data_IF_501968552403
#
_entry.id   IF_501968552403
#
_cell.length_a   1.000
_cell.length_b   1.000
_cell.length_c   1.000
_cell.angle_alpha   90.00
_cell.angle_beta   90.00
_cell.angle_gamma   90.00
#
_symmetry.space_group_name_H-M   'P 1'
#
loop_
_entity.id
_entity.type
_entity.pdbx_description
1 polymer ?
#
# COMPACT_ATOMS: atom_id res chain seq x y z
N UNK A 1 -7.89 -3.24 18.02
CA UNK A 1 -7.84 -3.10 16.44
C UNK A 1 -7.19 -4.68 16.11
N UNK A 2 -7.46 -5.14 14.88
CA UNK A 2 -7.51 -6.63 14.04
C UNK A 2 -6.71 -6.41 12.90
N UNK A 3 -6.24 -7.27 12.37
CA UNK A 3 -5.92 -7.72 10.55
C UNK A 3 -7.15 -7.39 9.91
N UNK A 4 -8.09 -7.84 10.37
CA UNK A 4 -9.52 -7.31 9.24
C UNK A 4 -9.40 -6.21 9.37
N UNK A 5 -9.64 -5.20 10.08
CA UNK A 5 -10.02 -3.69 10.88
C UNK A 5 -9.18 -3.05 9.63
N UNK A 6 -7.73 -3.33 10.06
CA UNK A 6 -6.74 -2.76 9.22
C UNK A 6 -6.75 -2.73 7.20
N UNK A 7 -6.72 -3.76 7.05
CA UNK A 7 -7.44 -4.49 5.51
C UNK A 7 -8.67 -3.71 5.07
N UNK A 8 -9.66 -3.48 5.62
CA UNK A 8 -11.20 -2.46 5.27
C UNK A 8 -11.25 -1.62 6.07
N UNK A 9 -10.07 -0.80 6.14
CA UNK A 9 -9.77 0.64 7.17
C UNK A 9 -10.85 1.07 7.61
N UNK A 10 -11.17 0.21 9.06
CA UNK A 10 -12.14 0.44 10.16
C UNK A 10 -10.91 0.19 11.02
N UNK A 11 -10.18 0.70 11.62
CA UNK A 11 -9.15 0.88 12.48
C UNK A 11 -9.30 2.00 13.72
N UNK A 12 -9.69 2.98 13.08
CA UNK A 12 -9.60 4.61 13.64
C UNK A 12 -8.11 5.20 13.27
N UNK A 13 -7.40 4.62 12.66
CA UNK A 13 -5.88 5.11 12.74
C UNK A 13 -5.85 6.32 11.87
N UNK A 14 -5.68 7.45 12.49
CA UNK A 14 -5.26 9.01 11.99
C UNK A 14 -4.37 8.86 10.95
N UNK A 15 -4.30 9.30 9.49
CA UNK A 15 -3.42 9.07 8.36
C UNK A 15 -2.30 10.28 8.83
N UNK A 16 -0.92 9.42 9.16
CA UNK A 16 0.57 10.01 9.43
C UNK A 16 0.78 10.88 8.83
N UNK A 17 0.21 10.56 7.11
CA UNK A 17 1.13 11.45 5.84
C UNK A 17 0.44 13.14 5.97
N UNK A 18 -0.39 13.35 6.97
CA UNK A 18 -1.29 14.38 6.99
C UNK A 18 -0.57 15.27 8.40
N UNK A 19 0.05 14.92 9.07
CA UNK A 19 0.61 15.28 10.45
C UNK A 19 1.59 16.64 9.74
N UNK A 20 1.65 17.82 10.93
CA UNK A 20 2.13 18.59 10.38
C UNK A 20 4.08 18.64 10.05
N UNK A 21 4.68 17.43 10.77
CA UNK A 21 5.88 17.21 10.58
C UNK A 21 5.94 16.18 9.19
N UNK A 22 5.18 16.12 8.68
CA UNK A 22 5.31 14.58 7.60
C UNK A 22 6.07 15.23 6.25
N UNK A 23 5.93 16.23 6.35
CA UNK A 23 7.09 16.64 5.27
C UNK A 23 8.55 16.70 5.40
N UNK A 24 8.98 16.87 6.66
CA UNK A 24 10.11 16.64 7.31
C UNK A 24 10.70 15.18 7.11
N UNK A 25 10.14 14.16 8.20
CA UNK A 25 9.96 12.72 8.30
C UNK A 25 10.04 12.21 6.96
N UNK A 26 9.43 12.41 6.41
CA UNK A 26 9.19 11.64 5.01
C UNK A 26 10.89 11.83 4.16
N UNK A 27 11.29 12.47 4.56
CA UNK A 27 12.34 12.85 3.56
C UNK A 27 13.66 12.21 4.03
N UNK A 28 13.79 11.37 5.00
CA UNK A 28 14.62 10.32 5.99
C UNK A 28 14.24 8.68 5.59
N UNK A 29 15.64 7.60 6.08
CA UNK A 29 15.00 6.67 5.14
C UNK A 29 13.81 5.87 6.99
N UNK A 30 13.11 5.44 6.67
CA UNK A 30 12.45 4.58 7.62
C UNK A 30 12.71 3.34 7.37
N UNK A 31 12.71 2.34 8.84
CA UNK A 31 12.47 1.11 8.84
C UNK A 31 10.29 1.01 9.19
N UNK A 32 10.06 -0.26 9.20
CA UNK A 32 8.65 -0.47 9.03
C UNK A 32 8.29 -0.24 10.99
N UNK A 33 9.45 -0.43 11.53
CA UNK A 33 9.52 -0.51 12.96
C UNK A 33 9.47 1.33 13.08
N UNK A 34 10.27 2.06 12.72
CA UNK A 34 10.16 3.53 12.44
C UNK A 34 8.49 3.94 12.02
N UNK A 35 8.07 3.52 11.06
CA UNK A 35 6.54 3.66 10.81
C UNK A 35 5.52 3.26 12.16
N UNK A 36 5.82 2.07 12.50
CA UNK A 36 4.86 1.97 13.77
C UNK A 36 4.96 2.84 15.09
N UNK A 37 6.33 3.34 15.32
CA UNK A 37 6.44 3.71 16.66
C UNK A 37 6.31 5.89 16.20
N UNK A 38 5.98 5.78 14.82
CA UNK A 38 5.48 7.12 14.14
C UNK A 38 3.92 7.42 14.73
N UNK A 39 2.90 5.96 13.73
CA UNK A 39 1.63 5.80 14.21
C UNK A 39 1.27 5.49 15.64
N UNK A 40 2.29 5.54 16.37
CA UNK A 40 1.59 5.10 17.79
C UNK A 40 1.68 6.41 18.41
N UNK A 41 2.82 7.42 18.02
CA UNK A 41 2.24 8.96 18.50
C UNK A 41 1.25 10.01 17.81
N UNK A 42 0.77 9.22 16.48
CA UNK A 42 -0.66 9.80 16.52
C UNK A 42 -2.07 9.51 17.24
N UNK A 43 -3.18 10.31 17.70
CA UNK A 43 -3.93 10.28 18.32
C UNK A 43 -5.11 9.41 17.16
N UNK A 44 -5.77 8.21 17.52
CA UNK A 44 -7.02 7.80 16.58
C UNK A 44 -7.50 9.05 16.05
N UNK A 45 -8.41 9.01 14.78
CA UNK A 45 -9.19 9.65 14.34
C UNK A 45 -10.44 9.23 14.53
N UNK A 46 -11.04 7.97 15.13
CA UNK A 46 -12.24 7.85 15.35
C UNK A 46 -11.80 6.17 15.99
N UNK A 47 -12.81 5.99 16.90
CA UNK A 47 -13.12 4.60 17.37
C UNK A 47 -12.53 3.43 16.63
N UNK A 48 -11.99 2.25 17.14
CA UNK A 48 -11.94 1.26 16.14
C UNK A 48 -13.34 0.38 16.01
N UNK A 49 -13.86 -0.07 14.61
CA UNK A 49 -14.40 -0.44 14.26
C UNK A 49 -15.66 0.66 14.27
N UNK A 50 -15.98 1.61 14.17
CA UNK A 50 -16.95 2.75 14.26
C UNK A 50 -17.28 2.95 12.93
N UNK A 51 -16.68 2.69 11.90
CA UNK A 51 -16.90 3.17 10.41
C UNK A 51 -15.41 2.97 9.50
N UNK A 52 -15.56 2.88 8.28
CA UNK A 52 -14.39 3.08 7.40
C UNK A 52 -13.68 4.51 6.73
N UNK A 53 -12.41 4.39 7.43
CA UNK A 53 -11.79 5.70 7.23
C UNK A 53 -10.49 5.73 6.60
N UNK A 54 -10.52 5.87 5.01
CA UNK A 54 -8.84 5.45 4.49
C UNK A 54 -8.13 6.21 5.27
N UNK A 55 -6.96 4.78 5.84
CA UNK A 55 -5.38 5.42 6.40
C UNK A 55 -4.39 4.52 5.84
N UNK A 56 -3.45 5.15 5.18
CA UNK A 56 -2.06 4.56 4.79
C UNK A 56 -1.54 3.56 5.63
N UNK A 57 -1.19 4.26 7.20
CA UNK A 57 -1.20 3.90 8.69
C UNK A 57 -1.38 1.91 8.83
N UNK A 58 -2.78 1.55 8.58
CA UNK A 58 -3.48 0.66 8.38
C UNK A 58 -2.45 -0.29 8.02
N UNK A 59 -1.82 -0.09 6.39
CA UNK A 59 -1.44 -0.79 5.46
C UNK A 59 0.53 -0.90 5.89
N UNK A 60 1.14 0.40 6.34
CA UNK A 60 2.14 0.88 7.01
C UNK A 60 2.24 -0.55 8.28
N UNK A 61 1.58 -0.55 9.27
CA UNK A 61 1.20 -1.63 9.97
C UNK A 61 1.23 -2.59 9.78
N UNK A 62 0.57 -3.73 8.40
CA UNK A 62 0.33 -4.52 7.87
C UNK A 62 1.40 -4.85 7.25
N UNK A 63 2.67 -4.13 6.76
CA UNK A 63 3.98 -4.32 6.51
C UNK A 63 4.67 -5.37 7.73
N UNK A 64 4.85 -4.51 8.55
CA UNK A 64 5.46 -4.59 10.11
C UNK A 64 4.92 -6.06 10.55
N UNK A 65 3.85 -6.26 10.41
CA UNK A 65 2.59 -7.78 10.66
C UNK A 65 3.77 -8.90 9.67
N UNK A 66 3.94 -8.31 8.63
CA UNK A 66 4.11 -9.44 7.55
C UNK A 66 5.90 -9.75 7.60
N UNK A 67 6.79 -8.26 8.43
CA UNK A 67 8.05 -8.84 9.10
C UNK A 67 8.59 -9.49 10.32
N UNK A 68 7.33 -9.30 11.09
CA UNK A 68 7.22 -10.34 12.41
C UNK A 68 6.83 -11.80 12.17
N UNK A 69 5.85 -11.60 11.08
CA UNK A 69 5.60 -12.84 11.14
C UNK A 69 6.47 -13.97 10.32
N UNK A 70 6.88 -13.81 8.73
CA UNK A 70 7.95 -13.98 8.26
C UNK A 70 9.08 -14.04 8.51
N UNK A 71 9.85 -13.16 9.18
CA UNK A 71 11.15 -12.83 9.42
C UNK A 71 11.88 -12.38 8.75
N UNK A 72 11.24 -11.49 7.91
CA UNK A 72 12.06 -10.84 6.35
C UNK A 72 11.61 -9.22 6.31
N UNK A 73 12.81 -8.86 5.80
CA UNK A 73 11.92 -7.51 5.62
C UNK A 73 10.68 -7.42 4.25
N UNK A 74 9.89 -6.47 4.27
CA UNK A 74 8.86 -6.22 3.84
C UNK A 74 9.74 -6.56 2.15
N UNK A 75 9.93 -6.00 1.94
CA UNK A 75 10.76 -5.92 0.19
C UNK A 75 11.35 -7.54 -0.51
N UNK A 76 11.84 -8.32 0.57
CA UNK A 76 12.42 -9.48 0.79
C UNK A 76 11.10 -10.49 0.47
N UNK A 77 10.10 -10.13 1.09
CA UNK A 77 8.94 -10.75 1.31
C UNK A 77 8.18 -10.50 -0.34
N UNK A 78 7.74 -9.38 -0.35
CA UNK A 78 7.04 -8.66 -1.63
C UNK A 78 7.71 -9.31 -2.99
N UNK A 79 9.27 -9.58 -2.63
CA UNK A 79 9.89 -9.82 -3.91
C UNK A 79 9.67 -11.65 -4.24
N UNK A 80 10.02 -12.27 -3.42
CA UNK A 80 9.89 -13.99 -3.37
C UNK A 80 8.72 -14.35 -3.29
N UNK A 81 7.42 -13.84 -2.48
CA UNK A 81 6.02 -14.09 -2.29
C UNK A 81 5.25 -14.34 -3.50
N UNK A 82 5.83 -12.65 -4.05
CA UNK A 82 4.52 -11.69 -4.57
C UNK A 82 5.04 -11.29 -6.28
N UNK A 83 6.06 -10.79 -6.42
CA UNK A 83 6.55 -10.26 -7.66
C UNK A 83 7.19 -11.51 -8.46
N UNK A 84 8.40 -12.32 -7.95
CA UNK A 84 8.64 -13.37 -8.59
C UNK A 84 7.70 -14.52 -8.86
N UNK A 85 6.45 -14.76 -8.16
CA UNK A 85 6.11 -15.76 -8.11
C UNK A 85 4.83 -15.54 -9.73
N UNK A 86 4.34 -14.09 -9.47
CA UNK A 86 3.57 -13.50 -10.65
C UNK A 86 4.56 -12.82 -11.75
N UNK A 87 5.95 -13.32 -11.82
CA UNK A 87 6.28 -12.71 -13.08
C UNK A 87 6.45 -11.51 -13.53
N UNK A 88 6.31 -10.46 -12.43
CA UNK A 88 6.37 -9.00 -12.40
C UNK A 88 7.74 -8.47 -12.57
N UNK A 89 8.62 -8.79 -13.48
CA UNK A 89 9.94 -8.39 -13.97
C UNK A 89 10.22 -6.70 -13.96
N UNK A 90 9.68 -6.15 -13.68
CA UNK A 90 9.46 -4.33 -13.65
C UNK A 90 8.86 -3.87 -12.72
N UNK A 91 8.94 -4.67 -11.38
CA UNK A 91 8.22 -4.15 -10.08
C UNK A 91 9.09 -4.10 -9.50
N UNK A 92 8.95 -3.56 -8.28
CA UNK A 92 9.67 -3.85 -7.37
C UNK A 92 9.76 -2.91 -5.70
N UNK A 93 10.22 -2.93 -4.44
CA UNK A 93 9.82 -1.79 -3.56
C UNK A 93 11.08 -0.83 -3.61
N UNK A 94 10.35 0.42 -3.53
CA UNK A 94 11.32 1.48 -3.49
C UNK A 94 11.70 2.04 -1.88
N UNK A 95 11.66 1.30 -0.65
CA UNK A 95 11.81 1.51 0.58
C UNK A 95 12.84 0.94 0.86
N UNK A 96 13.70 -0.17 0.16
CA UNK A 96 15.07 -0.49 -0.39
C UNK A 96 15.82 0.63 -0.85
N UNK A 97 16.06 1.76 -0.86
CA UNK A 97 15.64 2.91 -2.03
C UNK A 97 17.81 2.69 -2.21
N UNK A 98 18.66 1.63 -1.76
CA UNK A 98 19.84 1.76 -2.59
C UNK A 98 20.03 1.33 -3.93
N UNK A 99 18.91 0.57 -4.93
CA UNK A 99 18.98 0.53 -6.06
C UNK A 99 18.37 1.29 -7.04
N UNK A 100 18.94 2.27 -8.02
CA UNK A 100 18.03 3.01 -8.63
C UNK A 100 17.39 2.30 -9.85
N UNK A 101 15.90 3.12 -9.99
CA UNK A 101 15.20 2.11 -10.80
C UNK A 101 15.40 2.40 -12.85
N UNK A 102 15.97 1.81 -13.49
CA UNK A 102 15.75 2.39 -14.61
C UNK A 102 14.89 3.01 -14.98
N UNK A 103 14.31 3.85 -15.93
CA UNK A 103 13.26 4.36 -16.52
C UNK A 103 12.31 4.81 -15.75
N UNK A 104 12.16 4.99 -14.56
CA UNK A 104 11.27 5.70 -13.45
C UNK A 104 11.08 6.84 -13.61
N UNK A 105 9.75 7.03 -14.20
CA UNK A 105 9.33 8.38 -14.66
C UNK A 105 9.34 9.34 -13.35
N UNK A 106 9.98 10.79 -13.36
CA UNK A 106 9.43 11.53 -12.41
C UNK A 106 8.42 12.44 -12.13
N UNK A 107 7.94 12.26 -10.93
CA UNK A 107 6.59 12.74 -10.51
C UNK A 107 6.52 14.35 -10.49
N UNK A 108 5.58 15.00 -10.62
CA UNK A 108 5.23 16.02 -10.95
C UNK A 108 4.62 16.45 -10.45
N UNK A 109 4.20 17.69 -9.78
CA UNK A 109 2.93 18.28 -8.68
C UNK A 109 2.25 19.59 -9.00
N UNK A 110 1.10 19.92 -9.10
CA UNK A 110 0.73 21.59 -9.95
C UNK A 110 1.43 22.32 -8.53
N UNK A 111 1.40 23.52 -8.77
CA UNK A 111 1.81 24.84 -8.02
C UNK A 111 0.60 25.88 -8.59
N UNK A 112 -0.11 26.15 -8.16
CA UNK A 112 -1.30 26.75 -8.41
C UNK A 112 -2.45 26.14 -9.90
N UNK A 113 -2.53 26.90 -10.89
CA UNK A 113 -3.56 26.12 -11.53
C UNK A 113 -3.51 25.92 -13.20
N UNK A 114 -1.79 26.77 -12.95
CA UNK A 114 -1.61 26.19 -14.34
C UNK A 114 0.17 25.92 -14.49
N UNK A 115 0.99 26.07 -13.44
CA UNK A 115 1.96 25.36 -13.26
C UNK A 115 2.19 24.10 -12.39
N UNK A 116 3.60 23.78 -12.90
CA UNK A 116 3.78 21.62 -12.98
C UNK A 116 5.05 21.78 -12.44
N UNK A 117 5.70 21.58 -10.90
CA UNK A 117 7.24 21.60 -10.93
C UNK A 117 7.36 20.03 -10.39
N UNK A 118 8.61 19.82 -10.35
CA UNK A 118 9.51 18.43 -9.75
C UNK A 118 8.54 18.20 -8.68
N UNK A 119 8.09 16.79 -8.04
CA UNK A 119 7.74 16.33 -6.85
C UNK A 119 8.69 16.67 -5.86
N UNK A 120 8.60 16.66 -4.81
CA UNK A 120 9.06 17.15 -3.67
C UNK A 120 10.02 15.96 -3.39
N UNK A 121 11.30 15.79 -2.54
CA UNK A 121 11.60 14.43 -2.66
C UNK A 121 11.35 13.71 -1.13
N UNK A 122 11.23 12.01 -1.23
CA UNK A 122 10.14 11.66 -0.46
C UNK A 122 11.27 10.22 -0.49
N UNK A 123 11.81 9.59 0.34
CA UNK A 123 12.13 8.48 1.33
C UNK A 123 10.94 7.81 0.75
N UNK A 124 10.90 6.58 0.09
CA UNK A 124 9.62 5.82 -0.48
C UNK A 124 9.84 5.13 0.92
N UNK A 125 10.16 4.57 1.67
CA UNK A 125 10.28 3.55 3.06
C UNK A 125 9.18 4.06 4.09
N UNK A 126 9.35 5.79 3.86
CA UNK A 126 8.08 6.17 4.88
C UNK A 126 6.57 6.16 4.23
N UNK A 127 6.61 5.25 2.96
CA UNK A 127 5.26 4.95 2.55
C UNK A 127 5.70 3.29 2.35
N UNK A 128 6.24 2.47 3.04
CA UNK A 128 6.27 1.23 2.96
C UNK A 128 5.09 0.66 3.64
N UNK A 129 4.58 -0.39 2.91
CA UNK A 129 3.10 -1.61 2.95
C UNK A 129 1.95 -0.40 1.90
N UNK A 130 1.88 1.28 2.09
CA UNK A 130 1.55 1.78 1.82
C UNK A 130 1.29 2.58 0.34
N UNK A 131 2.38 2.93 -0.15
CA UNK A 131 2.63 3.67 -1.64
C UNK A 131 3.79 3.58 -1.94
N UNK A 132 4.72 2.18 -1.23
CA UNK A 132 6.24 2.28 -1.54
C UNK A 132 6.35 1.24 -2.94
N UNK A 133 5.70 0.90 -4.04
CA UNK A 133 5.86 -0.24 -4.68
C UNK A 133 5.89 0.91 -5.96
N UNK A 134 6.79 -0.06 -7.14
CA UNK A 134 6.93 0.96 -8.47
C UNK A 134 6.28 0.01 -9.27
N UNK A 135 5.90 0.02 -10.52
CA UNK A 135 5.49 -0.73 -11.24
C UNK A 135 5.49 -0.22 -12.67
N UNK A 136 5.02 -1.32 -13.82
CA UNK A 136 4.64 -0.86 -15.10
C UNK A 136 3.44 -1.06 -15.52
N UNK A 137 2.81 -0.59 -16.66
CA UNK A 137 1.17 -0.91 -17.20
C UNK A 137 1.35 -2.40 -17.23
N UNK A 138 2.15 -2.76 -17.82
CA UNK A 138 2.28 -4.46 -18.53
C UNK A 138 2.21 -5.11 -17.51
N UNK A 139 3.25 -4.80 -15.98
CA UNK A 139 3.36 -5.90 -14.87
C UNK A 139 1.79 -5.74 -14.14
N UNK A 140 0.96 -4.34 -14.21
CA UNK A 140 -0.08 -4.01 -13.20
C UNK A 140 -1.35 -5.14 -14.00
N UNK A 141 -0.97 -5.23 -15.75
CA UNK A 141 -1.86 -6.10 -16.08
C UNK A 141 -1.46 -7.60 -15.47
N UNK A 142 -0.11 -8.13 -15.43
CA UNK A 142 -0.31 -9.49 -14.93
C UNK A 142 0.07 -9.95 -13.94
N UNK A 143 0.10 -8.50 -12.82
CA UNK A 143 -0.58 -8.65 -11.70
C UNK A 143 -1.53 -8.94 -11.80
N UNK A 144 -2.99 -8.64 -12.29
CA UNK A 144 -4.42 -8.53 -12.29
C UNK A 144 -4.60 -9.95 -12.66
N UNK A 145 -4.09 -10.79 -13.70
CA UNK A 145 -4.14 -12.03 -14.40
C UNK A 145 -3.78 -13.06 -12.93
N UNK A 146 -2.34 -12.81 -12.51
CA UNK A 146 -2.35 -13.58 -11.35
C UNK A 146 -2.80 -13.73 -10.00
N UNK A 147 -3.42 -12.61 -9.93
CA UNK A 147 -4.37 -12.52 -8.50
C UNK A 147 -5.81 -13.36 -9.65
N UNK A 148 -5.73 -13.90 -10.51
CA UNK A 148 -7.23 -14.33 -10.71
C UNK A 148 -6.84 -15.94 -10.64
N UNK A 149 -5.36 -16.35 -10.42
CA UNK A 149 -5.28 -17.59 -10.97
C UNK A 149 -4.25 -18.10 -9.12
N UNK A 150 -3.67 -18.84 -8.74
CA UNK A 150 -3.42 -20.04 -7.86
C UNK A 150 -2.01 -19.61 -7.23
N UNK A 151 -1.04 -18.81 -7.97
CA UNK A 151 0.22 -18.25 -8.19
C UNK A 151 0.21 -17.50 -7.17
N UNK A 152 -0.10 -16.93 -6.72
CA UNK A 152 0.46 -15.95 -5.47
C UNK A 152 -1.04 -16.14 -3.78
N UNK A 153 -1.93 -16.39 -4.51
CA UNK A 153 -3.00 -16.64 -3.63
C UNK A 153 -4.06 -18.21 -3.21
N UNK A 154 -4.24 -18.73 -2.67
CA UNK A 154 -4.67 -19.88 -2.46
C UNK A 154 -6.51 -19.55 -2.91
N UNK A 155 -7.22 -20.53 -3.48
CA UNK A 155 -8.44 -20.20 -4.20
C UNK A 155 -9.69 -19.29 -2.82
N UNK A 156 -8.97 -20.43 -1.80
CA UNK A 156 -9.98 -19.45 -0.67
C UNK A 156 -9.82 -18.25 -0.21
N UNK A 157 -8.29 -17.55 -0.28
CA UNK A 157 -7.34 -16.46 0.15
C UNK A 157 -7.89 -15.44 -0.83
N UNK A 158 -8.08 -15.71 -2.18
CA UNK A 158 -8.42 -14.67 -3.20
C UNK A 158 -10.12 -14.38 -2.69
N UNK A 159 -10.73 -15.83 -2.47
CA UNK A 159 -12.35 -15.52 -2.01
C UNK A 159 -12.68 -14.34 -1.01
N UNK A 160 -11.56 -14.44 -0.10
CA UNK A 160 -11.80 -13.83 1.00
C UNK A 160 -11.35 -12.21 0.20
N UNK A 161 -10.19 -12.30 -0.45
CA UNK A 161 -9.62 -10.55 -0.45
C UNK A 161 -10.70 -10.11 -1.35
N UNK A 162 -11.54 -10.50 -2.29
CA UNK A 162 -12.60 -10.04 -3.23
C UNK A 162 -13.74 -9.87 -2.49
N UNK A 163 -13.89 -10.37 -1.18
CA UNK A 163 -15.31 -10.72 -0.28
C UNK A 163 -15.58 -8.91 -0.25
N UNK A 164 -16.79 -8.65 -0.19
CA UNK A 164 -17.07 -7.36 0.27
C UNK A 164 -17.43 -7.52 1.68
N UNK A 165 -16.58 -6.81 2.45
CA UNK A 165 -16.54 -7.01 3.83
C UNK A 165 -17.30 -5.76 4.59
N UNK A 166 -16.76 -4.59 4.28
CA UNK A 166 -17.11 -3.13 5.09
C UNK A 166 -17.26 -2.28 3.65
N UNK A 167 -18.83 -1.83 3.59
CA UNK A 167 -19.26 -0.82 2.51
C UNK A 167 -18.64 -1.49 1.60
N UNK A 168 -18.48 -0.80 0.40
CA UNK A 168 -17.92 -1.19 -1.14
C UNK A 168 -16.30 -1.99 -0.59
N UNK A 169 -16.17 -2.48 0.09
CA UNK A 169 -14.56 -2.63 0.52
C UNK A 169 -14.25 -4.76 0.42
N UNK A 170 -13.28 -4.98 0.07
CA UNK A 170 -12.89 -5.66 0.25
C UNK A 170 -11.33 -5.55 0.85
N UNK A 171 -10.67 -6.75 0.57
CA UNK A 171 -9.55 -6.55 1.51
C UNK A 171 -7.95 -6.12 0.57
N UNK A 172 -7.33 -4.83 0.46
CA UNK A 172 -7.07 -3.93 -0.44
C UNK A 172 -7.67 -3.08 -2.05
N UNK A 173 -8.91 -3.72 -1.99
CA UNK A 173 -9.81 -3.43 -2.78
C UNK A 173 -11.19 -2.51 -2.98
N UNK A 174 -11.52 -2.30 -3.67
CA UNK A 174 -12.89 -1.25 -4.09
C UNK A 174 -13.55 -2.06 -4.79
N UNK A 175 -14.93 -3.02 -4.48
CA UNK A 175 -15.49 -3.64 -5.07
C UNK A 175 -16.91 -2.69 -5.63
N UNK A 176 -17.10 -2.45 -6.83
CA UNK A 176 -17.94 -1.84 -7.35
C UNK A 176 -18.76 -2.61 -9.00
N UNK A 177 -20.14 -1.70 -9.34
CA UNK A 177 -20.25 -2.30 -10.50
C UNK A 177 -19.95 -1.28 -11.48
N UNK A 178 -19.93 -1.62 -12.88
CA UNK A 178 -20.32 -0.77 -13.72
C UNK A 178 -20.27 -1.71 -15.12
N UNK A 179 -21.32 -0.56 -16.09
CA UNK A 179 -21.99 -1.46 -17.36
C UNK A 179 -23.00 -3.03 -17.01
N UNK A 180 -23.01 -3.28 -15.43
CA UNK A 180 -23.74 -4.73 -15.44
C UNK A 180 -22.39 -6.06 -15.06
N UNK A 181 -21.40 -5.26 -15.05
CA UNK A 181 -19.96 -5.94 -14.71
C UNK A 181 -19.42 -5.67 -13.28
N UNK A 182 -19.22 -6.73 -12.36
CA UNK A 182 -18.05 -6.42 -11.32
C UNK A 182 -17.05 -6.21 -12.03
N UNK A 183 -16.39 -5.07 -11.11
CA UNK A 183 -15.22 -4.60 -11.37
C UNK A 183 -14.67 -4.36 -9.75
N UNK A 184 -13.43 -4.73 -9.54
CA UNK A 184 -12.49 -4.46 -8.57
C UNK A 184 -11.33 -3.29 -8.80
N UNK A 185 -11.05 -2.21 -8.52
CA UNK A 185 -10.28 -1.41 -8.57
C UNK A 185 -9.66 -1.19 -7.02
N UNK A 186 -8.59 -0.36 -7.72
CA UNK A 186 -7.36 0.21 -6.28
C UNK A 186 -6.70 1.17 -6.63
N UNK A 187 -6.73 2.51 -6.36
CA UNK A 187 -5.88 3.82 -6.63
C UNK A 187 -4.31 3.79 -6.43
N UNK A 188 -3.99 4.55 -6.89
CA UNK A 188 -2.66 5.42 -6.42
C UNK A 188 -2.20 6.55 -6.93
#
# INVERSE_FOLDING_TARGET
>A
MTIHQLLVHTSGLARYVFQPDYAERSRRPHTAADLVDWIAGVPLALEPGERSAYSDANYALLARVIELVSGRSFGEFLRDEIIAPAGLAATGHRGDAATPVPGLAMGHVPVGLREIEPSSPVDYSASTGSGSIYSTASDLLRWHRALSGDEVLTPESRALMFRRHVDARGYGWILDERLGRSKVSMSG
#
